data_IF_536373435652
#
_entry.id   IF_536373435652
#
_cell.length_a   1.000
_cell.length_b   1.000
_cell.length_c   1.000
_cell.angle_alpha   90.00
_cell.angle_beta   90.00
_cell.angle_gamma   90.00
#
_symmetry.space_group_name_H-M   'P 1'
#
loop_
_entity.id
_entity.type
_entity.pdbx_description
1 polymer ?
#
# COMPACT_ATOMS: atom_id res chain seq x y z
N UNK A 1 17.11 1.95 18.35
CA UNK A 1 17.50 2.21 17.46
C UNK A 1 17.01 2.23 15.76
N UNK A 2 18.19 0.80 15.59
CA UNK A 2 18.28 0.17 14.32
C UNK A 2 16.98 -0.66 13.95
N UNK A 3 16.09 -0.97 15.10
CA UNK A 3 15.01 -1.91 14.77
C UNK A 3 13.93 -0.79 14.83
N UNK A 4 13.88 0.30 15.00
CA UNK A 4 12.69 1.42 14.96
C UNK A 4 13.25 1.91 13.43
N UNK A 5 14.63 2.10 13.09
CA UNK A 5 14.71 2.62 11.89
C UNK A 5 14.80 1.72 10.79
N UNK A 6 14.42 0.36 11.09
CA UNK A 6 14.61 -0.80 9.54
C UNK A 6 12.82 -0.47 9.15
N UNK A 7 11.57 -0.47 10.15
CA UNK A 7 10.27 -0.45 10.36
C UNK A 7 10.01 1.31 9.54
N UNK A 8 10.44 1.60 9.35
CA UNK A 8 10.34 3.17 8.63
C UNK A 8 10.91 3.51 7.49
N UNK A 9 12.62 2.72 7.01
CA UNK A 9 12.97 2.28 5.88
C UNK A 9 12.35 1.74 5.36
N UNK A 10 11.77 0.39 5.89
CA UNK A 10 10.70 -0.63 5.19
C UNK A 10 9.28 0.19 4.27
N UNK A 11 8.78 1.20 4.76
CA UNK A 11 7.51 1.83 4.22
C UNK A 11 8.01 2.61 3.54
N UNK A 12 8.97 3.68 3.55
CA UNK A 12 9.69 4.43 1.89
C UNK A 12 10.44 3.74 0.91
N UNK A 13 10.68 2.58 1.55
CA UNK A 13 11.56 1.44 -0.14
C UNK A 13 10.81 1.36 -1.05
N UNK A 14 9.42 1.25 -1.20
CA UNK A 14 8.76 0.74 -1.69
C UNK A 14 8.06 2.34 -3.06
N UNK A 15 8.60 3.80 -2.93
CA UNK A 15 8.05 4.36 -3.15
C UNK A 15 8.66 4.47 -4.92
N UNK A 16 10.37 4.31 -4.81
CA UNK A 16 10.66 4.38 -5.94
C UNK A 16 9.99 3.06 -7.54
N UNK A 17 9.37 2.19 -6.62
CA UNK A 17 9.15 1.30 -7.30
C UNK A 17 7.82 1.44 -7.91
N UNK A 18 6.69 2.26 -6.71
CA UNK A 18 5.69 2.75 -7.35
C UNK A 18 5.49 4.05 -8.50
N UNK A 19 6.89 5.12 -8.64
CA UNK A 19 7.03 5.85 -9.15
C UNK A 19 7.02 5.25 -10.30
N UNK A 20 7.97 4.22 -10.44
CA UNK A 20 8.27 3.89 -11.80
C UNK A 20 7.14 3.25 -12.89
N UNK A 21 6.38 2.74 -11.81
CA UNK A 21 4.81 2.10 -12.46
C UNK A 21 4.10 3.59 -13.24
N UNK A 22 4.03 4.33 -11.72
CA UNK A 22 3.15 5.78 -12.36
C UNK A 22 3.95 6.15 -13.84
N UNK A 23 4.91 6.52 -14.37
CA UNK A 23 5.72 6.70 -15.09
C UNK A 23 5.37 6.03 -16.33
N UNK A 24 5.70 4.34 -16.59
CA UNK A 24 5.69 3.62 -17.04
C UNK A 24 4.04 3.92 -18.06
N UNK A 25 2.98 3.79 -17.01
CA UNK A 25 1.79 3.42 -17.18
C UNK A 25 0.80 2.16 -17.82
N UNK A 26 1.85 1.35 -18.20
CA UNK A 26 1.65 0.17 -18.61
C UNK A 26 2.12 -0.46 -16.42
N UNK A 27 0.28 -0.19 -16.28
CA UNK A 27 0.56 -1.41 -15.06
C UNK A 27 -0.12 -2.87 -15.46
N UNK A 28 0.63 -3.73 -15.75
CA UNK A 28 0.67 -4.73 -16.01
C UNK A 28 -0.18 -5.86 -14.53
N UNK A 29 -1.77 -5.88 -15.25
CA UNK A 29 -2.46 -6.57 -13.84
C UNK A 29 -1.85 -7.18 -13.26
N UNK A 30 -0.36 -8.40 -13.67
CA UNK A 30 0.21 -9.06 -12.82
C UNK A 30 1.03 -8.12 -11.58
N UNK A 31 1.82 -7.27 -11.97
CA UNK A 31 2.53 -6.31 -10.95
C UNK A 31 1.07 -5.57 -9.79
N UNK A 32 -0.04 -5.34 -10.57
CA UNK A 32 -1.14 -4.45 -9.24
C UNK A 32 -1.53 -5.88 -8.41
N UNK A 33 -1.62 -7.56 -9.05
CA UNK A 33 -2.42 -8.13 -7.95
C UNK A 33 -0.85 -8.45 -7.09
N UNK A 34 0.15 -8.21 -7.32
CA UNK A 34 1.74 -8.72 -6.49
C UNK A 34 1.67 -7.69 -5.56
N UNK A 35 1.06 -6.14 -5.78
CA UNK A 35 1.02 -5.20 -5.08
C UNK A 35 0.55 -5.28 -4.30
N UNK A 36 -0.90 -5.96 -4.56
CA UNK A 36 -2.45 -5.98 -3.86
C UNK A 36 -2.10 -6.62 -2.65
N UNK A 37 -1.48 -8.63 -3.18
CA UNK A 37 -1.54 -9.38 -2.47
C UNK A 37 -0.38 -8.57 -1.08
N UNK A 38 1.07 -8.11 -1.66
CA UNK A 38 1.69 -7.05 -0.43
C UNK A 38 1.19 -6.89 0.52
N UNK A 39 0.42 -5.37 -0.03
CA UNK A 39 -0.07 -4.83 0.79
C UNK A 39 -1.70 -5.47 1.47
N UNK A 40 -2.36 -6.63 1.15
CA UNK A 40 -3.03 -7.02 2.47
C UNK A 40 -2.34 -8.02 2.90
N UNK A 41 -0.99 -8.92 3.08
CA UNK A 41 -0.73 -9.39 4.13
C UNK A 41 -0.37 -8.93 5.07
N UNK A 42 0.08 -7.26 4.78
CA UNK A 42 0.42 -6.33 5.92
C UNK A 42 -0.69 -5.62 6.64
N UNK A 43 -1.95 -5.86 5.89
CA UNK A 43 -3.15 -5.20 6.86
C UNK A 43 -3.54 -6.36 7.24
N UNK A 44 -3.50 -7.34 6.83
CA UNK A 44 -3.82 -9.04 7.65
C UNK A 44 -3.21 -8.84 9.08
N UNK A 45 -1.99 -8.27 9.04
CA UNK A 45 -1.34 -7.81 10.54
C UNK A 45 -1.80 -7.27 11.33
N UNK A 46 -2.59 -6.12 10.89
CA UNK A 46 -3.07 -5.20 11.76
C UNK A 46 -4.17 -5.52 12.63
N UNK A 47 -5.12 -6.53 12.21
CA UNK A 47 -6.21 -7.53 13.10
C UNK A 47 -5.23 -8.46 14.11
N UNK A 48 -3.99 -8.58 13.91
CA UNK A 48 -3.21 -9.57 14.96
C UNK A 48 -2.34 -8.58 15.84
N UNK A 49 -2.40 -7.38 15.52
CA UNK A 49 -2.54 -6.32 16.51
C UNK A 49 -2.93 -6.48 17.15
N UNK A 50 -4.35 -5.97 17.17
CA UNK A 50 -5.22 -5.94 17.81
C UNK A 50 -5.69 -6.96 18.94
N UNK A 51 -5.20 -8.13 17.78
CA UNK A 51 -5.91 -9.31 19.30
C UNK A 51 -5.00 -9.19 20.11
N UNK A 52 -3.49 -8.93 19.88
CA UNK A 52 -2.48 -9.09 20.93
C UNK A 52 -2.61 -7.94 22.02
N UNK A 53 -2.92 -7.25 21.56
CA UNK A 53 -3.04 -5.63 22.61
C UNK A 53 -4.37 -5.90 23.48
N UNK A 54 -5.47 -6.99 23.15
CA UNK A 54 -6.37 -7.40 23.62
C UNK A 54 -6.06 -8.15 25.08
N UNK A 55 -5.50 -9.25 24.39
CA UNK A 55 -4.71 -10.73 25.26
C UNK A 55 -3.59 -10.37 25.91
N UNK A 56 -2.65 -9.98 25.06
CA UNK A 56 -0.94 -9.72 26.14
C UNK A 56 -0.99 -8.26 26.77
N UNK A 57 -1.83 -7.81 26.67
CA UNK A 57 -1.49 -5.96 27.23
C UNK A 57 0.00 -5.38 26.53
N UNK A 58 1.00 -6.13 25.98
CA UNK A 58 2.09 -5.62 25.08
C UNK A 58 1.37 -4.95 23.55
N UNK A 59 2.13 -3.36 23.82
CA UNK A 59 1.56 -2.63 22.49
C UNK A 59 2.70 -2.26 22.26
N UNK A 60 2.98 -2.33 20.45
CA UNK A 60 4.18 -1.40 20.50
C UNK A 60 3.63 -0.04 19.10
N UNK A 61 3.77 0.98 19.53
CA UNK A 61 3.02 1.72 18.62
C UNK A 61 3.58 1.81 17.47
N UNK A 62 5.19 2.04 17.42
CA UNK A 62 5.50 2.18 16.88
C UNK A 62 5.80 2.05 15.25
N UNK A 63 5.28 0.12 15.40
CA UNK A 63 4.77 -0.93 14.23
C UNK A 63 3.74 -0.27 13.70
N UNK A 64 3.15 -0.18 14.81
CA UNK A 64 1.05 -0.04 14.34
C UNK A 64 1.32 1.35 13.56
N UNK A 65 1.92 2.08 13.44
CA UNK A 65 1.75 3.69 13.02
C UNK A 65 2.61 3.32 11.72
N UNK A 66 4.15 2.86 11.36
CA UNK A 66 4.12 3.03 10.50
C UNK A 66 3.63 1.30 9.65
N UNK A 67 2.58 0.44 9.82
CA UNK A 67 2.02 -0.17 9.46
C UNK A 67 0.73 0.79 8.65
N UNK A 68 0.01 1.33 8.86
CA UNK A 68 -1.07 2.59 9.15
C UNK A 68 -0.31 3.07 7.41
N UNK A 69 0.62 4.06 8.03
CA UNK A 69 1.15 4.87 6.74
C UNK A 69 1.44 4.04 5.30
N UNK A 70 2.09 2.49 5.67
CA UNK A 70 2.64 1.83 4.63
C UNK A 70 1.25 1.58 3.89
N UNK A 71 0.25 0.96 4.62
CA UNK A 71 -1.22 0.69 4.27
C UNK A 71 -1.84 1.89 3.30
N UNK A 72 -1.57 2.80 3.50
CA UNK A 72 -1.91 4.09 3.45
C UNK A 72 -1.28 4.45 1.73
N UNK A 73 -0.24 4.40 2.01
CA UNK A 73 0.71 4.72 0.30
C UNK A 73 -0.12 3.27 -0.40
N UNK A 74 -0.34 2.24 -0.06
CA UNK A 74 -0.72 1.18 -1.09
C UNK A 74 -2.11 1.45 -1.71
N UNK A 75 -2.81 2.34 -0.61
CA UNK A 75 -4.32 2.60 -1.00
C UNK A 75 -4.50 3.56 -1.89
N UNK A 76 -3.88 4.83 -1.26
CA UNK A 76 -3.58 5.96 -2.88
C UNK A 76 -3.04 5.63 -3.93
N UNK A 77 -2.12 4.42 -4.68
CA UNK A 77 -1.71 4.32 -5.57
C UNK A 77 -3.12 3.82 -5.82
N UNK A 78 -3.64 3.10 -5.54
CA UNK A 78 -5.01 1.96 -6.23
C UNK A 78 -6.29 3.36 -6.25
N UNK A 79 -6.32 4.12 -5.45
CA UNK A 79 -6.87 5.31 -5.57
C UNK A 79 -6.59 6.04 -6.88
N UNK A 80 -5.47 6.53 -7.05
CA UNK A 80 -5.31 7.06 -8.55
C UNK A 80 -5.10 6.19 -9.57
N UNK A 81 -4.89 4.85 -9.35
CA UNK A 81 -4.72 4.12 -10.43
C UNK A 81 -6.52 4.14 -11.06
N UNK A 82 -7.22 3.53 -10.43
CA UNK A 82 -8.98 3.56 -10.52
C UNK A 82 -9.35 5.10 -11.35
N UNK A 83 -8.98 5.76 -10.27
CA UNK A 83 -9.38 7.64 -11.30
C UNK A 83 -8.87 7.85 -12.31
N UNK A 84 -7.91 7.13 -12.94
CA UNK A 84 -7.06 7.58 -14.32
C UNK A 84 -7.48 6.70 -15.21
N UNK A 85 -8.05 5.30 -14.81
CA UNK A 85 -8.69 4.50 -15.98
C UNK A 85 -10.16 5.00 -16.26
N UNK A 86 -10.96 5.26 -15.31
CA UNK A 86 -12.47 5.81 -15.16
C UNK A 86 -12.14 6.94 -16.31
N UNK A 87 -11.11 7.94 -16.08
CA UNK A 87 -11.48 8.98 -16.73
C UNK A 87 -11.02 8.67 -18.42
N UNK A 88 -10.64 7.64 -18.72
CA UNK A 88 -9.83 7.24 -19.94
C UNK A 88 -10.52 6.45 -20.22
N UNK A 89 -11.35 5.35 -19.67
CA UNK A 89 -12.58 4.74 -20.47
C UNK A 89 -13.60 5.76 -20.77
N UNK A 90 -14.04 6.70 -19.41
CA UNK A 90 -15.23 7.80 -20.31
C UNK A 90 -14.80 8.49 -21.17
N UNK A 91 -13.38 9.19 -21.56
CA UNK A 91 -13.02 9.54 -22.58
C UNK A 91 -12.96 9.03 -23.91
N UNK A 92 -12.40 7.67 -24.12
CA UNK A 92 -12.70 6.83 -25.11
C UNK A 92 -14.11 6.22 -25.48
N UNK A 93 -15.24 6.64 -24.78
CA UNK A 93 -16.24 5.82 -25.15
C UNK A 93 -16.79 7.37 -25.63
N UNK A 94 -16.33 8.57 -25.48
CA UNK A 94 -17.41 9.99 -26.23
C UNK A 94 -16.54 10.18 -27.29
N UNK A 95 -15.51 9.28 -28.24
CA UNK A 95 -15.06 9.07 -29.27
C UNK A 95 -15.59 8.25 -29.94
N UNK A 96 -15.73 7.15 -29.50
CA UNK A 96 -16.87 6.03 -30.46
C UNK A 96 -18.19 6.39 -30.56
#
# INVERSE_FOLDING_TARGET
>A
MLWAFSIWLEAVAILPQLFMLQRTGEAETITTHYLFALGAYRALYIPNWIYRWITESHFEPISVIAGLVQTILYSDFFYIYYTKYAVITHCLESLR
#
